data_IF_360359012173
#
_entry.id   IF_360359012173
#
_cell.length_a   1.000
_cell.length_b   1.000
_cell.length_c   1.000
_cell.angle_alpha   90.00
_cell.angle_beta   90.00
_cell.angle_gamma   90.00
#
_symmetry.space_group_name_H-M   'P 1'
#
loop_
_entity.id
_entity.type
_entity.pdbx_description
1 polymer ?
#
# COMPACT_ATOMS: atom_id res chain seq x y z
N UNK A 1 -5.50 -18.00 5.04
CA UNK A 1 -5.76 -16.99 6.02
C UNK A 1 -6.68 -16.20 5.92
N UNK A 2 -7.52 -16.62 6.84
CA UNK A 2 -8.44 -15.18 6.47
C UNK A 2 -8.30 -14.16 7.42
N UNK A 3 -9.32 -13.20 6.34
CA UNK A 3 -9.19 -11.97 6.93
C UNK A 3 -10.16 -11.03 6.55
N UNK A 4 -10.52 -10.12 7.07
CA UNK A 4 -11.57 -8.98 6.36
C UNK A 4 -11.01 -7.23 6.33
N UNK A 5 -11.56 -6.88 5.38
CA UNK A 5 -11.31 -5.36 5.20
C UNK A 5 -12.47 -4.43 6.16
N UNK A 6 -12.12 -4.11 6.65
CA UNK A 6 -13.32 -3.20 7.59
C UNK A 6 -12.74 -1.64 7.36
N UNK A 7 -13.61 -0.60 7.12
CA UNK A 7 -13.50 0.74 6.91
C UNK A 7 -12.81 1.48 7.90
N UNK A 8 -11.34 1.84 7.90
CA UNK A 8 -11.05 2.67 9.29
C UNK A 8 -11.42 3.93 9.44
N UNK A 9 -11.45 3.92 10.78
CA UNK A 9 -12.34 5.33 11.39
C UNK A 9 -10.81 6.01 12.27
N UNK A 10 -11.30 7.38 13.05
CA UNK A 10 -9.88 8.07 13.33
C UNK A 10 -9.78 7.56 14.56
N UNK A 11 -10.04 6.25 15.28
CA UNK A 11 -9.37 5.73 16.04
C UNK A 11 -7.69 5.05 15.62
N UNK A 12 -7.98 5.00 14.25
CA UNK A 12 -6.84 4.35 13.66
C UNK A 12 -5.94 4.94 12.66
N UNK A 13 -5.82 6.28 13.09
CA UNK A 13 -5.10 7.25 12.41
C UNK A 13 -3.36 7.34 12.68
N UNK A 14 -3.47 6.49 14.47
CA UNK A 14 -2.19 6.68 14.22
C UNK A 14 -1.30 5.07 14.19
N UNK A 15 -2.11 4.18 14.22
CA UNK A 15 -1.69 2.76 13.88
C UNK A 15 -1.38 3.04 12.12
N UNK A 16 -1.94 3.64 11.10
CA UNK A 16 -2.03 4.30 10.47
C UNK A 16 -1.05 4.81 9.76
N UNK A 17 -0.54 6.07 10.51
CA UNK A 17 0.62 6.90 10.37
C UNK A 17 1.86 5.79 10.21
N UNK A 18 1.55 5.22 11.71
CA UNK A 18 2.74 3.98 11.51
C UNK A 18 3.08 3.02 10.77
N UNK A 19 2.38 2.68 10.25
CA UNK A 19 2.09 1.61 8.73
C UNK A 19 3.20 2.31 7.83
N UNK A 20 2.48 3.85 7.64
CA UNK A 20 2.85 4.57 6.22
C UNK A 20 4.24 4.90 6.89
N UNK A 21 4.41 4.90 7.98
CA UNK A 21 6.51 5.40 7.95
C UNK A 21 6.79 4.33 7.56
N UNK A 22 6.47 2.66 8.44
CA UNK A 22 7.53 1.46 8.16
C UNK A 22 7.40 1.35 6.71
N UNK A 23 6.36 1.63 5.88
CA UNK A 23 6.74 1.18 4.58
C UNK A 23 7.73 2.08 3.52
N UNK A 24 7.83 3.20 3.82
CA UNK A 24 8.65 4.65 3.43
C UNK A 24 10.11 4.11 3.71
N UNK A 25 10.19 4.09 5.09
CA UNK A 25 11.46 3.94 5.65
C UNK A 25 11.98 2.77 5.79
N UNK A 26 11.39 1.68 5.15
CA UNK A 26 12.41 0.02 4.64
C UNK A 26 13.05 0.34 3.35
N UNK A 27 12.47 1.38 2.33
CA UNK A 27 13.35 1.33 1.80
C UNK A 27 13.80 2.77 0.86
N UNK A 28 13.39 3.57 1.85
CA UNK A 28 14.28 5.19 1.74
C UNK A 28 15.50 5.24 3.01
N UNK A 29 16.78 5.04 1.80
CA UNK A 29 18.13 4.64 2.91
C UNK A 29 19.00 6.18 2.73
N UNK A 30 19.63 6.50 3.88
CA UNK A 30 20.31 7.46 4.00
C UNK A 30 20.25 8.97 4.07
N UNK A 31 18.76 9.05 4.59
CA UNK A 31 18.72 9.68 4.72
C UNK A 31 18.90 11.30 5.64
N UNK A 32 18.67 12.19 5.95
CA UNK A 32 19.51 13.36 6.46
C UNK A 32 18.23 13.56 7.49
N UNK A 33 18.44 14.31 8.58
CA UNK A 33 17.74 14.76 9.79
C UNK A 33 16.30 15.49 9.24
N UNK A 34 16.58 16.17 7.91
CA UNK A 34 15.51 16.98 7.45
C UNK A 34 14.44 16.23 6.38
N UNK A 35 15.25 15.21 6.07
CA UNK A 35 14.72 14.56 5.16
C UNK A 35 13.46 13.63 6.01
N UNK A 36 14.02 13.10 6.70
CA UNK A 36 13.08 12.61 7.90
C UNK A 36 12.00 13.13 8.45
N UNK A 37 12.14 14.49 8.79
CA UNK A 37 11.48 15.39 9.27
C UNK A 37 10.30 15.88 8.21
N UNK A 38 10.76 15.73 7.49
CA UNK A 38 9.93 16.20 5.67
C UNK A 38 8.94 14.99 5.52
N UNK A 39 9.66 13.68 5.73
CA UNK A 39 8.59 12.42 5.63
C UNK A 39 7.55 12.48 6.96
N UNK A 40 8.06 12.35 8.09
CA UNK A 40 7.60 13.08 9.44
C UNK A 40 6.07 13.40 9.38
N UNK A 41 6.32 14.59 8.71
CA UNK A 41 5.51 15.67 8.50
C UNK A 41 4.33 15.96 7.65
N UNK A 42 4.68 15.07 5.87
CA UNK A 42 4.01 14.21 5.52
C UNK A 42 2.63 13.53 5.83
N UNK A 43 3.52 12.38 6.34
CA UNK A 43 2.62 11.63 6.69
C UNK A 43 1.44 12.00 7.31
N UNK A 44 2.14 12.43 8.85
CA UNK A 44 1.19 12.83 9.77
C UNK A 44 -0.13 13.78 9.32
N UNK A 45 0.36 14.64 8.86
CA UNK A 45 -0.66 15.31 7.29
C UNK A 45 -1.69 15.00 6.56
N UNK A 46 -0.47 13.89 5.56
CA UNK A 46 -1.53 12.85 4.46
C UNK A 46 -2.57 11.60 4.40
N UNK A 47 -2.26 11.17 5.76
CA UNK A 47 -3.11 10.07 6.72
C UNK A 47 -4.59 10.30 6.99
N UNK A 48 -4.46 11.60 7.86
CA UNK A 48 -6.26 12.15 8.30
C UNK A 48 -6.13 12.19 6.92
N UNK A 49 -6.49 13.38 6.11
CA UNK A 49 -7.04 13.90 4.60
C UNK A 49 -7.57 12.32 4.07
N UNK A 50 -7.08 11.59 3.99
CA UNK A 50 -6.85 10.28 2.62
C UNK A 50 -7.59 9.04 3.76
N UNK A 51 -8.14 9.15 5.35
CA UNK A 51 -8.62 8.55 6.21
C UNK A 51 -10.02 7.48 5.35
N UNK A 52 -11.27 8.31 4.87
CA UNK A 52 -12.14 7.50 4.17
C UNK A 52 -11.74 6.89 2.89
N UNK A 53 -10.36 6.61 2.60
CA UNK A 53 -9.84 5.73 1.34
C UNK A 53 -9.32 4.39 2.35
N UNK A 54 -9.08 4.84 3.57
CA UNK A 54 -8.27 3.50 3.80
C UNK A 54 -9.48 2.30 4.61
N UNK A 55 -8.99 1.17 4.79
CA UNK A 55 -9.56 0.41 5.16
C UNK A 55 -8.26 -0.78 5.75
N UNK A 56 -8.53 -1.41 6.93
CA UNK A 56 -7.84 -1.88 8.06
C UNK A 56 -7.54 -3.69 7.38
N UNK A 57 -7.09 -4.06 7.68
CA UNK A 57 -6.87 -5.51 7.15
C UNK A 57 -7.03 -6.18 8.55
N UNK A 58 -7.96 -6.85 8.92
CA UNK A 58 -8.19 -7.70 10.23
C UNK A 58 -8.11 -8.79 10.28
N UNK A 59 -7.70 -9.70 11.09
CA UNK A 59 -7.55 -11.00 11.07
C UNK A 59 -7.20 -11.37 12.74
N UNK A 60 -8.27 -12.51 13.20
CA UNK A 60 -9.02 -12.53 14.33
C UNK A 60 -9.05 -11.26 15.05
N UNK A 61 -9.93 -10.37 14.59
CA UNK A 61 -10.61 -9.42 15.40
C UNK A 61 -9.46 -8.26 15.61
N UNK A 62 -8.23 -8.69 15.25
CA UNK A 62 -7.00 -7.43 15.43
C UNK A 62 -6.60 -6.99 13.73
N UNK A 63 -6.43 -5.64 14.08
CA UNK A 63 -5.69 -4.56 13.12
C UNK A 63 -4.39 -5.49 12.74
N UNK A 64 -3.93 -5.64 11.69
CA UNK A 64 -2.60 -6.47 11.70
C UNK A 64 -2.10 -5.46 10.36
N UNK A 65 -2.78 -4.51 9.40
CA UNK A 65 -2.21 -3.97 8.22
C UNK A 65 -3.42 -2.73 7.93
N UNK A 66 -3.27 -2.28 6.14
CA UNK A 66 -3.74 -1.60 5.90
C UNK A 66 -3.73 -1.50 4.48
N UNK A 67 -4.87 -1.11 3.86
CA UNK A 67 -4.80 -0.88 2.16
C UNK A 67 -5.66 0.63 2.06
N UNK A 68 -4.96 1.08 1.06
CA UNK A 68 -5.49 2.45 0.81
C UNK A 68 -5.63 2.30 -1.04
N UNK A 69 -6.77 2.98 -1.36
CA UNK A 69 -7.20 2.80 -2.63
C UNK A 69 -7.50 4.43 -2.68
N UNK A 70 -7.24 5.30 -4.10
CA UNK A 70 -7.03 6.71 -4.65
C UNK A 70 -7.46 6.39 -5.59
N UNK A 71 -8.45 7.68 -5.71
CA UNK A 71 -9.00 7.76 -7.39
C UNK A 71 -7.77 8.06 -8.30
N UNK A 72 -7.63 7.69 -9.30
CA UNK A 72 -6.18 8.14 -10.01
C UNK A 72 -6.72 8.25 -11.99
N UNK A 73 -6.54 9.29 -12.63
CA UNK A 73 -7.26 9.44 -13.81
C UNK A 73 -8.32 8.81 -14.56
N UNK A 74 -8.67 7.66 -14.90
CA UNK A 74 -9.47 6.72 -15.46
C UNK A 74 -9.38 6.02 -14.93
N UNK A 75 -8.62 5.23 -13.55
CA UNK A 75 -8.68 4.41 -12.94
C UNK A 75 -8.34 4.36 -11.38
N UNK A 76 -7.98 3.67 -10.67
CA UNK A 76 -7.57 3.63 -8.88
C UNK A 76 -6.46 2.81 -9.29
N UNK A 77 -5.98 4.40 -7.75
CA UNK A 77 -4.36 3.69 -7.41
C UNK A 77 -4.60 2.87 -6.40
N UNK A 78 -3.71 1.87 -6.55
CA UNK A 78 -3.62 0.70 -5.09
C UNK A 78 -2.05 1.75 -4.46
N UNK A 79 -2.31 2.42 -3.69
CA UNK A 79 -1.31 3.74 -3.08
C UNK A 79 -0.83 2.88 -1.71
N UNK A 80 -1.26 2.29 -1.32
CA UNK A 80 -0.71 1.27 0.15
C UNK A 80 -1.05 0.05 0.21
N UNK A 81 -0.51 -0.75 0.51
CA UNK A 81 -1.09 -2.16 1.38
C UNK A 81 -0.10 -2.63 2.62
N UNK A 82 -0.10 -2.73 3.19
CA UNK A 82 0.89 -2.89 4.32
C UNK A 82 0.19 -4.10 5.09
N UNK A 83 1.28 -5.02 5.73
CA UNK A 83 1.09 -6.46 6.57
C UNK A 83 1.95 -6.12 7.58
N UNK A 84 1.54 -6.31 8.69
CA UNK A 84 2.55 -6.65 9.72
C UNK A 84 3.19 -7.71 9.52
N UNK A 85 4.61 -8.06 9.79
CA UNK A 85 5.72 -9.04 9.48
C UNK A 85 5.03 -10.50 9.48
N UNK A 86 4.46 -10.71 10.56
CA UNK A 86 3.88 -12.23 11.10
C UNK A 86 2.93 -12.24 10.28
N UNK A 87 2.05 -11.79 9.69
CA UNK A 87 0.99 -12.06 8.84
C UNK A 87 1.70 -11.95 7.40
N UNK A 88 2.24 -11.92 6.78
CA UNK A 88 3.08 -11.92 5.69
C UNK A 88 3.17 -13.62 4.96
N UNK A 89 2.91 -13.78 3.80
CA UNK A 89 3.37 -14.84 3.12
C UNK A 89 2.50 -16.16 3.70
N UNK A 90 1.42 -15.52 3.61
CA UNK A 90 0.24 -16.84 4.17
C UNK A 90 -0.84 -15.77 2.96
N UNK A 91 -0.66 -15.20 2.08
CA UNK A 91 -1.35 -15.46 0.99
C UNK A 91 -2.79 -14.41 1.21
N UNK A 92 -2.51 -13.50 2.43
CA UNK A 92 -3.48 -12.36 2.65
C UNK A 92 -3.41 -11.11 1.60
N UNK A 93 -1.81 -10.84 1.50
CA UNK A 93 -2.43 -9.63 0.41
C UNK A 93 -2.14 -9.82 -0.71
N UNK A 94 -1.71 -11.08 -1.28
CA UNK A 94 -2.51 -11.81 -2.78
C UNK A 94 -4.00 -11.38 -2.63
N UNK A 95 -4.45 -12.23 -2.01
CA UNK A 95 -6.27 -12.35 -1.64
C UNK A 95 -6.38 -11.12 -2.14
N UNK A 96 -5.96 -10.19 -1.45
CA UNK A 96 -6.18 -8.43 -1.25
C UNK A 96 -6.41 -7.99 -3.11
N UNK A 97 -4.85 -7.94 -3.07
CA UNK A 97 -5.01 -7.51 -4.83
C UNK A 97 -5.42 -8.14 -5.92
N UNK A 98 -5.90 -9.29 -5.55
CA UNK A 98 -7.02 -10.36 -6.60
C UNK A 98 -8.59 -9.49 -6.22
N UNK A 99 -8.82 -9.52 -4.97
CA UNK A 99 -10.34 -8.49 -4.75
C UNK A 99 -10.15 -7.10 -5.55
N UNK A 100 -9.02 -6.57 -5.19
CA UNK A 100 -9.44 -5.04 -5.77
C UNK A 100 -9.39 -5.13 -7.25
N UNK A 101 -8.62 -6.08 -8.20
CA UNK A 101 -8.19 -6.68 -9.49
C UNK A 101 -9.76 -7.04 -10.11
N UNK A 102 -10.70 -7.80 -9.36
CA UNK A 102 -11.87 -8.11 -9.42
C UNK A 102 -13.16 -6.91 -9.92
N UNK A 103 -12.33 -5.97 -8.53
CA UNK A 103 -13.33 -4.76 -8.29
C UNK A 103 -13.05 -3.45 -9.07
N UNK A 104 -11.90 -3.58 -9.98
CA UNK A 104 -11.55 -2.42 -10.66
C UNK A 104 -11.06 -2.75 -12.14
N UNK A 105 -11.20 -1.83 -13.38
CA UNK A 105 -10.81 -2.29 -14.41
C UNK A 105 -9.31 -1.83 -14.62
N UNK A 106 -9.30 -0.73 -14.11
CA UNK A 106 -7.89 -0.09 -14.21
C UNK A 106 -7.46 0.21 -12.87
N UNK A 107 -6.29 -0.48 -12.74
CA UNK A 107 -5.49 -0.21 -11.28
C UNK A 107 -3.75 0.40 -12.33
N UNK A 108 -3.44 1.21 -10.63
CA UNK A 108 -2.17 2.04 -10.96
C UNK A 108 -1.69 1.68 -9.49
N UNK A 109 -0.38 1.37 -9.91
CA UNK A 109 0.79 1.58 -8.29
C UNK A 109 1.88 2.08 -8.59
N UNK A 110 2.68 2.29 -7.29
CA UNK A 110 4.05 2.19 -7.67
C UNK A 110 4.80 0.90 -6.58
N UNK A 111 5.61 0.79 -7.05
CA UNK A 111 6.51 0.10 -6.28
C UNK A 111 8.01 0.14 -6.41
N UNK A 112 8.90 -0.38 -4.98
CA UNK A 112 10.57 0.17 -5.11
C UNK A 112 10.97 -1.01 -5.94
N UNK A 113 11.82 -0.50 -6.97
CA UNK A 113 12.73 -1.61 -7.69
C UNK A 113 13.65 -3.27 -6.65
N UNK A 114 13.98 -2.38 -5.25
CA UNK A 114 13.93 -3.69 -4.60
C UNK A 114 13.20 -5.08 -4.13
N UNK A 115 12.13 -3.66 -4.38
CA UNK A 115 11.21 -5.50 -3.44
C UNK A 115 10.97 -6.57 -5.18
N UNK A 116 11.18 -6.87 -5.38
CA UNK A 116 11.81 -7.96 -6.82
C UNK A 116 10.02 -9.14 -6.53
N UNK A 117 9.92 -9.80 -5.10
CA UNK A 117 9.46 -10.70 -5.15
C UNK A 117 7.88 -9.94 -5.22
N UNK A 118 7.48 -8.67 -4.52
CA UNK A 118 6.12 -8.14 -5.07
C UNK A 118 6.23 -7.15 -6.20
N UNK A 119 7.41 -7.10 -7.63
CA UNK A 119 7.02 -6.59 -8.61
C UNK A 119 6.81 -8.38 -9.76
N UNK A 120 7.03 -9.53 -9.66
CA UNK A 120 7.04 -10.26 -9.42
C UNK A 120 5.57 -10.79 -9.75
N UNK A 121 5.42 -10.74 -8.19
CA UNK A 121 4.08 -11.13 -8.09
C UNK A 121 2.77 -10.16 -8.81
N UNK A 122 3.05 -8.64 -8.97
CA UNK A 122 1.92 -8.04 -9.71
C UNK A 122 2.09 -8.44 -11.18
N UNK A 123 3.36 -8.84 -11.92
CA UNK A 123 3.65 -9.15 -13.05
C UNK A 123 2.60 -10.56 -13.21
N UNK A 124 2.25 -11.17 -12.74
CA UNK A 124 2.03 -12.68 -12.58
C UNK A 124 0.54 -12.40 -12.10
N UNK A 125 -0.05 -10.94 -11.99
CA UNK A 125 -1.67 -10.97 -11.79
C UNK A 125 -2.12 -9.82 -13.03
N UNK A 126 -0.99 -9.59 -13.90
CA UNK A 126 -1.25 -8.89 -15.28
C UNK A 126 -0.63 -7.37 -14.77
N UNK A 127 -0.17 -7.00 -14.30
CA UNK A 127 0.12 -5.70 -13.77
C UNK A 127 1.70 -5.38 -15.07
N UNK A 128 1.63 -4.71 -15.46
CA UNK A 128 2.98 -4.01 -16.25
C UNK A 128 3.60 -2.44 -16.21
N UNK A 129 5.06 -2.47 -16.12
CA UNK A 129 5.54 -1.09 -16.22
C UNK A 129 5.49 0.00 -17.22
N UNK A 130 4.59 1.14 -16.72
CA UNK A 130 4.92 1.86 -17.90
C UNK A 130 5.57 2.70 -17.43
N UNK A 131 6.05 3.62 -16.47
CA UNK A 131 7.16 4.36 -16.18
C UNK A 131 8.22 3.96 -15.20
N UNK A 132 8.96 4.62 -14.90
CA UNK A 132 9.63 4.45 -14.18
C UNK A 132 10.87 5.71 -13.37
N UNK A 133 11.39 5.50 -12.09
CA UNK A 133 11.76 6.29 -11.74
C UNK A 133 13.58 5.79 -11.11
N UNK A 134 14.20 6.74 -10.75
CA UNK A 134 15.38 5.81 -10.43
C UNK A 134 15.03 4.68 -9.30
N UNK A 135 14.17 4.78 -8.30
CA UNK A 135 14.25 3.99 -7.17
C UNK A 135 12.62 3.14 -7.39
N UNK A 136 11.97 3.48 -8.44
CA UNK A 136 10.73 2.79 -8.25
C UNK A 136 9.67 2.67 -9.70
N UNK A 137 8.94 1.19 -9.92
CA UNK A 137 8.60 1.36 -10.85
C UNK A 137 7.34 1.82 -10.83
N UNK A 138 6.20 2.04 -12.13
CA UNK A 138 5.08 2.76 -12.18
C UNK A 138 4.27 1.58 -12.88
N UNK A 139 3.59 1.01 -12.45
CA UNK A 139 2.69 -0.36 -13.17
C UNK A 139 1.22 -0.04 -13.26
N UNK A 140 0.51 -0.98 -14.28
CA UNK A 140 -0.91 -0.61 -14.29
C UNK A 140 -1.23 -1.67 -15.01
N UNK A 141 -2.52 -1.89 -14.39
CA UNK A 141 -3.14 -3.31 -14.98
C UNK A 141 -4.54 -3.07 -15.40
N UNK A 142 -4.79 -3.04 -16.56
CA UNK A 142 -5.85 -3.00 -17.72
C UNK A 142 -6.92 -4.90 -17.95
N UNK A 143 -8.60 -4.17 -17.78
CA UNK A 143 -9.06 -5.65 -17.61
C UNK A 143 -8.56 -5.87 -19.38
#
# INVERSE_FOLDING_TARGET
>A
MDYKLIKSSNDDIEKLIDYKKKTIFEYAKDLSENEINKINNYVKNNVPKLLNNYSNIVVDDKVVGCLLLTDKDDGTLLDEIYLEEKYRNKGIGTNIIKEVINNNDIIYLWVYKENVQTISLYKKLGFNVIEETESRYYMKYSK
#
